data_IF_040462599198
#
_entry.id   IF_040462599198
#
_cell.length_a   1.000
_cell.length_b   1.000
_cell.length_c   1.000
_cell.angle_alpha   90.00
_cell.angle_beta   90.00
_cell.angle_gamma   90.00
#
_symmetry.space_group_name_H-M   'P 1'
#
loop_
_entity.id
_entity.type
_entity.pdbx_description
1 polymer ?
#
# COMPACT_ATOMS: atom_id res chain seq x y z
N UNK A 1 10.73 -1.98 2.57
CA UNK A 1 10.04 -2.30 3.89
C UNK A 1 8.76 -1.20 3.91
N UNK A 2 7.53 -1.44 3.63
CA UNK A 2 6.95 -0.49 3.92
C UNK A 2 6.47 -0.08 5.27
N UNK A 3 6.34 1.18 6.06
CA UNK A 3 6.06 2.04 6.66
C UNK A 3 5.24 2.91 7.05
N UNK A 4 4.38 2.64 8.12
CA UNK A 4 3.75 4.19 7.68
C UNK A 4 4.28 5.26 8.74
N UNK A 5 4.86 6.31 8.31
CA UNK A 5 5.45 7.34 9.21
C UNK A 5 4.36 8.40 9.66
N UNK A 6 3.07 8.81 9.13
CA UNK A 6 2.68 9.14 9.51
C UNK A 6 1.48 9.21 9.14
N UNK A 7 0.25 9.17 10.11
CA UNK A 7 -1.03 9.15 9.71
C UNK A 7 -1.90 10.31 10.27
N UNK A 8 -3.10 10.80 9.84
CA UNK A 8 -3.80 11.48 10.43
C UNK A 8 -5.50 11.75 9.55
N UNK A 9 -6.57 11.20 10.77
CA UNK A 9 -7.83 11.50 10.51
C UNK A 9 -8.38 12.75 10.09
N UNK A 10 -9.57 13.52 9.28
CA UNK A 10 -9.67 14.20 8.48
C UNK A 10 -10.93 13.49 8.09
N UNK A 11 -12.44 14.12 8.79
CA UNK A 11 -13.39 13.46 8.55
C UNK A 11 -13.59 12.02 9.07
N UNK A 12 -14.46 11.04 8.04
CA UNK A 12 -14.41 10.12 7.38
C UNK A 12 -12.78 9.73 6.59
N UNK A 13 -12.07 10.14 6.32
CA UNK A 13 -11.25 9.98 5.92
C UNK A 13 -9.64 9.61 6.25
N UNK A 14 -8.97 8.61 6.32
CA UNK A 14 -7.90 8.52 7.44
C UNK A 14 -6.75 8.65 6.37
N UNK A 15 -5.86 9.49 6.10
CA UNK A 15 -4.66 9.93 5.35
C UNK A 15 -3.48 9.44 6.29
N UNK A 16 -2.54 8.47 5.82
CA UNK A 16 -1.37 8.04 5.97
C UNK A 16 -0.43 8.11 4.63
N UNK A 17 0.84 8.43 5.60
CA UNK A 17 2.11 8.62 4.75
C UNK A 17 3.02 7.26 4.70
N UNK A 18 3.10 6.78 3.32
CA UNK A 18 3.48 5.38 3.36
C UNK A 18 5.35 5.51 3.09
N UNK A 19 6.19 5.35 4.00
CA UNK A 19 7.29 5.49 3.57
C UNK A 19 8.09 3.86 3.16
N UNK A 20 8.77 3.63 2.14
CA UNK A 20 8.82 2.82 1.52
C UNK A 20 10.50 2.50 1.71
N UNK A 21 11.01 1.52 2.48
CA UNK A 21 12.89 1.81 2.93
C UNK A 21 13.41 0.82 2.34
N UNK A 22 14.57 0.67 1.97
CA UNK A 22 15.68 -0.25 1.58
C UNK A 22 16.99 0.42 2.45
N UNK A 23 17.77 -1.07 2.94
CA UNK A 23 18.28 -1.12 3.99
C UNK A 23 18.53 0.11 5.14
N UNK A 24 17.22 0.23 5.52
CA UNK A 24 17.24 1.55 6.91
C UNK A 24 17.13 3.02 5.83
N UNK A 25 17.36 3.29 4.73
CA UNK A 25 17.09 4.34 4.58
C UNK A 25 15.27 4.99 3.40
N UNK A 26 15.53 5.86 3.53
CA UNK A 26 13.77 5.94 2.77
C UNK A 26 14.24 6.14 1.83
N UNK A 27 13.62 5.11 0.78
CA UNK A 27 13.67 5.17 -0.80
C UNK A 27 12.80 5.92 -1.40
N UNK A 28 11.50 5.85 -1.11
CA UNK A 28 9.83 6.44 -1.50
C UNK A 28 9.10 6.80 -0.55
N UNK A 29 8.20 7.61 -0.86
CA UNK A 29 6.96 7.74 -0.30
C UNK A 29 5.86 7.97 -0.96
N UNK A 30 4.54 7.41 -0.23
CA UNK A 30 3.27 7.81 -0.98
C UNK A 30 1.79 7.76 0.37
N UNK A 31 1.49 9.02 -0.34
CA UNK A 31 -0.04 9.54 0.49
C UNK A 31 -0.81 8.86 -0.25
N UNK A 32 -1.83 8.54 0.97
CA UNK A 32 -2.86 6.98 1.04
C UNK A 32 -3.70 7.88 1.88
N UNK A 33 -5.34 7.60 1.51
CA UNK A 33 -6.28 7.85 2.78
C UNK A 33 -7.29 6.43 2.35
N UNK A 34 -8.00 5.91 3.36
CA UNK A 34 -9.03 5.08 3.59
C UNK A 34 -10.26 5.76 3.84
N UNK A 35 -11.42 5.60 3.52
CA UNK A 35 -12.52 6.32 3.56
C UNK A 35 -13.48 5.33 3.22
N UNK A 36 -14.94 5.38 3.81
CA UNK A 36 -16.21 4.51 3.60
C UNK A 36 -16.03 3.86 2.15
N UNK A 37 -15.64 4.92 1.43
CA UNK A 37 -15.75 4.47 -0.34
C UNK A 37 -14.48 3.33 -0.86
N UNK A 38 -13.39 3.33 0.21
CA UNK A 38 -12.23 2.70 -0.12
C UNK A 38 -10.95 3.06 0.30
N UNK A 39 -9.93 2.30 -0.36
CA UNK A 39 -8.65 2.91 -0.37
C UNK A 39 -7.95 3.39 -1.15
N UNK A 40 -7.25 4.53 -1.02
CA UNK A 40 -7.04 5.10 -2.68
C UNK A 40 -5.64 5.42 -2.35
N UNK A 41 -4.92 5.50 -3.38
CA UNK A 41 -3.47 6.08 -3.46
C UNK A 41 -3.55 7.41 -3.76
N UNK A 42 -3.11 8.52 -3.05
CA UNK A 42 -3.38 10.16 -3.72
C UNK A 42 -1.83 10.75 -3.98
N UNK A 43 -1.22 10.12 -3.62
CA UNK A 43 0.49 10.04 -4.81
C UNK A 43 1.03 9.26 -4.38
N UNK A 44 2.27 9.25 -5.33
CA UNK A 44 3.39 8.33 -5.68
C UNK A 44 4.83 9.50 -5.59
N UNK A 45 6.09 8.38 -5.41
CA UNK A 45 7.64 9.40 -5.66
C UNK A 45 7.80 9.89 -4.10
N UNK A 46 9.18 10.37 -4.01
CA UNK A 46 10.16 10.90 -2.79
C UNK A 46 9.01 12.66 -2.96
N UNK A 47 8.46 13.06 -4.69
CA UNK A 47 8.19 14.45 -4.59
C UNK A 47 6.59 13.93 -4.47
N UNK A 48 6.28 13.65 -4.20
CA UNK A 48 4.78 12.89 -3.86
C UNK A 48 3.69 13.44 -4.87
N UNK A 49 3.86 12.84 -6.44
CA UNK A 49 3.55 13.69 -7.24
C UNK A 49 2.08 12.90 -7.16
N UNK A 50 1.09 13.77 -7.09
CA UNK A 50 -0.18 13.39 -6.57
C UNK A 50 -0.79 12.60 -7.97
N UNK A 51 -2.20 12.28 -7.65
CA UNK A 51 -3.00 11.70 -8.78
C UNK A 51 -4.44 12.50 -8.55
N UNK A 52 -4.44 12.47 -9.85
CA UNK A 52 -6.05 13.76 -9.63
C UNK A 52 -7.19 12.60 -11.02
N UNK A 53 -8.23 12.02 -10.65
CA UNK A 53 -8.80 11.99 -8.82
C UNK A 53 -7.84 10.89 -8.45
N UNK A 54 -7.70 10.72 -6.98
CA UNK A 54 -6.93 9.59 -6.32
C UNK A 54 -7.64 8.38 -7.15
N UNK A 55 -6.14 7.89 -7.04
CA UNK A 55 -6.30 6.18 -8.08
C UNK A 55 -6.82 4.90 -6.47
N UNK A 56 -7.81 4.48 -7.17
CA UNK A 56 -8.40 3.41 -6.55
C UNK A 56 -7.51 2.54 -6.11
N UNK A 57 -7.11 1.46 -4.83
CA UNK A 57 -7.03 0.38 -4.61
C UNK A 57 -7.29 -0.56 -4.55
N UNK A 58 -8.25 0.20 -3.77
CA UNK A 58 -9.56 -0.90 -3.51
C UNK A 58 -11.33 -0.18 -3.13
N UNK A 59 -12.19 -0.65 -3.60
CA UNK A 59 -13.56 0.00 -3.55
C UNK A 59 -14.37 -1.18 -2.73
N UNK A 60 -15.11 0.00 -2.04
CA UNK A 60 -16.19 -0.85 -0.88
C UNK A 60 -17.15 -0.64 -1.67
N UNK A 61 -18.82 -1.28 -1.23
CA UNK A 61 -18.03 -2.68 -0.42
C UNK A 61 -17.23 -3.61 -1.20
N UNK A 62 -16.79 -4.51 -0.95
CA UNK A 62 -16.03 -5.17 -1.89
C UNK A 62 -16.99 -6.39 -1.48
N UNK A 63 -17.02 -6.86 -3.19
CA UNK A 63 -17.34 -8.00 -4.10
C UNK A 63 -16.65 -8.89 -4.89
N UNK A 64 -16.52 -10.33 -5.14
CA UNK A 64 -15.68 -11.10 -5.43
C UNK A 64 -15.78 -11.07 -7.23
N UNK A 65 -15.20 -10.74 -7.88
CA UNK A 65 -14.91 -10.57 -9.04
C UNK A 65 -15.78 -9.34 -9.43
N UNK A 66 -16.23 -8.24 -9.10
CA UNK A 66 -16.75 -7.09 -9.10
C UNK A 66 -15.11 -6.43 -9.79
N UNK A 67 -15.30 -5.61 -11.04
CA UNK A 67 -14.32 -5.16 -11.73
C UNK A 67 -14.44 -3.54 -11.26
N UNK A 68 -13.43 -2.96 -11.26
CA UNK A 68 -13.30 -1.60 -11.21
C UNK A 68 -12.39 -0.34 -12.59
N UNK A 69 -12.97 0.72 -12.57
CA UNK A 69 -11.86 0.98 -13.35
C UNK A 69 -11.71 2.62 -13.21
N UNK A 70 -10.66 2.93 -13.17
CA UNK A 70 -10.13 4.62 -13.07
C UNK A 70 -9.18 4.58 -14.23
N UNK A 71 -9.43 6.28 -14.32
CA UNK A 71 -8.67 7.15 -15.33
C UNK A 71 -8.34 8.56 -14.78
N UNK A 72 -7.08 8.59 -14.65
CA UNK A 72 -6.42 10.09 -13.97
C UNK A 72 -5.12 10.11 -14.75
N UNK A 73 -4.36 11.18 -14.16
CA UNK A 73 -3.55 12.00 -14.08
C UNK A 73 -2.51 11.76 -13.34
N UNK A 74 -1.28 11.71 -13.31
CA UNK A 74 -0.02 11.74 -12.77
C UNK A 74 1.06 12.62 -12.81
N UNK A 75 1.93 13.09 -12.44
CA UNK A 75 3.33 13.41 -12.79
C UNK A 75 3.68 13.08 -13.05
N UNK A 76 4.54 12.64 -14.43
CA UNK A 76 5.82 11.88 -14.74
C UNK A 76 7.08 12.23 -13.83
N UNK A 77 8.19 11.13 -14.30
CA UNK A 77 9.32 11.87 -13.79
C UNK A 77 9.98 13.61 -14.74
N UNK A 78 9.65 13.47 -15.69
CA UNK A 78 9.66 15.21 -15.86
C UNK A 78 8.79 16.09 -15.24
N UNK A 79 8.72 15.65 -14.26
CA UNK A 79 7.41 16.82 -13.62
C UNK A 79 6.29 17.41 -14.99
N UNK A 80 5.84 16.82 -16.05
CA UNK A 80 4.64 16.64 -17.04
C UNK A 80 3.74 15.97 -16.63
N UNK A 81 2.39 16.16 -16.54
CA UNK A 81 1.54 15.41 -16.67
C UNK A 81 1.13 14.25 -17.26
N UNK A 82 1.09 12.67 -16.81
CA UNK A 82 0.97 12.03 -17.54
C UNK A 82 -0.90 10.80 -17.51
N UNK A 83 -1.21 10.57 -18.11
CA UNK A 83 -2.46 10.21 -18.12
C UNK A 83 -2.33 8.44 -17.49
N UNK A 84 -2.88 8.15 -17.00
CA UNK A 84 -3.02 6.61 -16.51
C UNK A 84 -4.24 6.09 -16.55
N UNK A 85 -4.14 5.03 -16.91
CA UNK A 85 -5.77 3.91 -17.12
C UNK A 85 -5.13 2.96 -15.36
N UNK A 86 -6.04 2.55 -15.17
CA UNK A 86 -6.67 1.43 -14.26
C UNK A 86 -7.33 0.48 -14.02
N UNK A 87 -7.40 -0.70 -14.70
CA UNK A 87 -8.54 -1.82 -14.48
C UNK A 87 -7.97 -2.73 -13.11
N UNK A 88 -8.91 -2.96 -12.29
CA UNK A 88 -8.59 -3.58 -11.03
C UNK A 88 -9.92 -4.68 -11.14
N UNK A 89 -9.85 -5.59 -10.02
CA UNK A 89 -10.78 -6.89 -9.59
C UNK A 89 -10.42 -7.07 -7.95
N UNK A 90 -11.59 -7.22 -7.38
CA UNK A 90 -11.37 -8.17 -6.31
C UNK A 90 -11.40 -9.82 -6.48
N UNK A 91 -10.13 -10.27 -6.12
CA UNK A 91 -9.96 -11.88 -6.80
C UNK A 91 -10.67 -12.54 -5.92
N UNK A 92 -10.57 -12.44 -4.43
CA UNK A 92 -11.17 -13.03 -2.92
C UNK A 92 -10.43 -12.91 -2.27
N UNK A 93 -10.78 -14.12 -1.05
CA UNK A 93 -10.20 -14.64 0.22
C UNK A 93 -8.91 -15.91 -0.36
N UNK A 94 -7.64 -15.36 -0.13
CA UNK A 94 -6.58 -16.12 0.06
C UNK A 94 -5.85 -16.55 1.00
N UNK A 95 -5.17 -17.40 1.54
CA UNK A 95 -3.81 -17.57 2.49
C UNK A 95 -2.83 -17.15 1.65
N UNK A 96 -2.00 -16.11 2.45
CA UNK A 96 -0.93 -16.23 1.92
C UNK A 96 0.19 -16.22 2.93
N UNK A 97 1.31 -16.65 2.29
CA UNK A 97 2.84 -16.49 3.62
C UNK A 97 3.25 -15.64 3.80
N UNK A 98 3.46 -15.40 5.07
CA UNK A 98 4.20 -14.22 5.78
C UNK A 98 5.21 -14.01 6.45
N UNK A 99 6.34 -13.23 7.06
CA UNK A 99 7.48 -13.87 7.66
C UNK A 99 6.99 -14.13 9.21
N UNK A 100 5.14 -13.71 9.72
CA UNK A 100 4.59 -14.66 10.95
C UNK A 100 3.73 -15.58 10.88
N UNK A 101 4.04 -16.51 10.08
CA UNK A 101 3.52 -17.19 9.15
C UNK A 101 2.04 -16.93 7.91
N UNK A 102 1.06 -17.83 8.10
CA UNK A 102 0.02 -17.71 7.46
C UNK A 102 -1.08 -17.00 7.62
N UNK A 103 -1.79 -16.38 6.38
CA UNK A 103 -2.29 -15.00 6.95
C UNK A 103 -3.93 -14.95 5.66
N UNK A 104 -4.99 -15.12 6.17
CA UNK A 104 -5.94 -14.59 5.45
C UNK A 104 -6.16 -13.22 4.82
N UNK A 105 -6.51 -13.10 3.33
CA UNK A 105 -6.57 -11.78 2.97
C UNK A 105 -7.40 -11.74 1.49
N UNK A 106 -7.62 -10.60 1.88
CA UNK A 106 -8.35 -10.33 0.18
C UNK A 106 -7.48 -10.17 -1.14
N UNK A 107 -7.74 -10.49 -1.77
CA UNK A 107 -6.66 -10.12 -3.05
C UNK A 107 -7.39 -9.34 -4.03
N UNK A 108 -6.63 -8.25 -4.32
CA UNK A 108 -7.02 -7.57 -5.34
C UNK A 108 -5.85 -7.51 -6.14
N UNK A 109 -6.65 -7.40 -7.68
CA UNK A 109 -5.67 -7.79 -8.95
C UNK A 109 -5.62 -6.46 -9.55
N UNK A 110 -4.68 -5.77 -9.87
CA UNK A 110 -4.73 -4.50 -10.87
C UNK A 110 -3.98 -4.55 -12.12
N UNK A 111 -4.02 -3.91 -13.06
CA UNK A 111 -3.55 -3.58 -14.38
C UNK A 111 -3.61 -2.16 -14.66
N UNK A 112 -2.37 -1.44 -14.38
CA UNK A 112 -2.45 -0.01 -14.70
C UNK A 112 -1.35 -0.06 -16.18
N UNK A 113 -2.14 1.46 -17.05
CA UNK A 113 -1.67 1.50 -18.41
C UNK A 113 -0.93 3.39 -17.72
N UNK A 114 0.12 3.67 -18.54
CA UNK A 114 0.17 4.39 -18.76
C UNK A 114 1.14 5.43 -19.30
N UNK A 115 1.54 6.41 -20.00
CA UNK A 115 2.71 7.19 -20.29
C UNK A 115 3.93 7.44 -20.47
N UNK A 116 4.67 7.00 -21.16
CA UNK A 116 6.13 6.80 -20.80
C UNK A 116 6.87 8.06 -21.35
N UNK A 117 7.14 9.35 -20.92
CA UNK A 117 7.91 10.54 -21.82
C UNK A 117 8.71 9.94 -22.35
N UNK A 118 8.47 9.99 -23.51
CA UNK A 118 10.49 10.12 -24.49
C UNK A 118 10.83 11.16 -24.82
N UNK A 119 12.07 11.65 -24.86
CA UNK A 119 12.29 12.99 -25.44
C UNK A 119 12.65 13.59 -26.65
N UNK A 120 13.08 11.91 -27.46
CA UNK A 120 13.40 11.94 -28.77
C UNK A 120 12.25 11.35 -30.13
N UNK A 121 11.51 11.14 -29.54
CA UNK A 121 9.86 10.66 -30.07
C UNK A 121 8.55 10.92 -29.26
N UNK A 122 7.95 9.70 -30.01
CA UNK A 122 6.47 9.65 -29.68
C UNK A 122 6.54 9.04 -28.36
N UNK A 123 5.46 9.51 -27.47
CA UNK A 123 5.59 9.01 -26.08
C UNK A 123 5.22 7.22 -25.96
N UNK A 124 6.08 6.32 -24.90
CA UNK A 124 5.76 5.11 -25.43
C UNK A 124 4.37 4.84 -24.00
N UNK A 125 3.92 3.62 -23.76
CA UNK A 125 3.66 3.02 -22.89
C UNK A 125 3.78 2.02 -22.19
N UNK A 126 3.77 2.58 -20.70
CA UNK A 126 3.60 1.26 -19.69
C UNK A 126 2.66 0.49 -19.07
N UNK A 127 3.04 -0.21 -18.62
CA UNK A 127 2.35 -1.51 -17.71
C UNK A 127 2.96 -1.47 -16.85
N UNK A 128 2.05 -1.95 -15.37
CA UNK A 128 2.13 -2.36 -14.23
C UNK A 128 1.03 -3.36 -14.03
N UNK A 129 1.20 -4.52 -13.16
CA UNK A 129 0.46 -5.63 -12.74
C UNK A 129 0.29 -5.29 -11.22
N UNK A 130 -0.27 -5.01 -10.66
CA UNK A 130 -0.01 -5.15 -9.25
C UNK A 130 -1.18 -6.25 -8.23
N UNK A 131 -0.50 -7.06 -7.51
CA UNK A 131 -1.47 -8.02 -6.96
C UNK A 131 -1.37 -7.20 -5.34
N UNK A 132 -2.35 -7.39 -4.34
CA UNK A 132 -2.24 -6.70 -3.31
C UNK A 132 -3.32 -7.32 -2.11
N UNK A 133 -2.79 -7.77 -1.38
CA UNK A 133 -3.42 -8.83 -0.21
C UNK A 133 -3.79 -7.86 1.52
N UNK A 134 -5.11 -7.91 1.01
CA UNK A 134 -5.72 -7.16 2.66
C UNK A 134 -5.97 -8.30 3.54
N UNK A 135 -6.13 -7.68 4.71
CA UNK A 135 -6.50 -8.31 5.89
C UNK A 135 -6.99 -7.23 6.49
N UNK A 136 -8.44 -6.83 7.42
CA UNK A 136 -9.13 -6.03 8.56
C UNK A 136 -8.11 -6.48 9.60
N UNK A 137 -7.78 -5.20 10.13
CA UNK A 137 -7.33 -4.65 11.60
C UNK A 137 -5.56 -4.86 11.01
N UNK A 138 -4.94 -5.58 10.03
CA UNK A 138 -3.93 -5.75 9.74
C UNK A 138 -3.26 -4.41 8.42
N UNK A 139 -4.19 -4.47 7.32
CA UNK A 139 -3.59 -3.60 6.08
C UNK A 139 -3.11 -4.42 5.05
N UNK A 140 -2.11 -4.16 4.77
CA UNK A 140 -1.55 -4.88 3.98
C UNK A 140 -0.55 -6.22 4.23
N UNK A 141 -0.76 -7.46 3.20
CA UNK A 141 -0.23 -8.24 4.05
C UNK A 141 0.77 -8.98 3.15
N UNK A 142 0.50 -8.55 1.79
CA UNK A 142 1.49 -8.86 0.22
C UNK A 142 1.25 -8.17 -0.47
N UNK A 143 2.14 -8.01 -1.20
CA UNK A 143 2.06 -6.57 -2.49
C UNK A 143 3.13 -7.19 -3.28
N UNK A 144 2.97 -7.75 -4.66
CA UNK A 144 3.41 -7.61 -5.63
C UNK A 144 3.33 -6.77 -6.99
N UNK A 145 4.41 -6.27 -7.49
CA UNK A 145 3.96 -5.32 -8.82
C UNK A 145 4.86 -5.35 -9.70
N UNK A 146 4.87 -5.67 -10.91
CA UNK A 146 5.54 -6.39 -12.18
C UNK A 146 5.71 -4.79 -13.19
N UNK A 147 6.53 -4.30 -13.18
CA UNK A 147 6.39 -3.40 -13.98
C UNK A 147 7.15 -3.25 -15.52
N UNK A 148 6.44 -3.16 -17.00
CA UNK A 148 7.03 -3.18 -18.21
C UNK A 148 7.85 -2.70 -18.85
N UNK A 149 7.58 -0.99 -18.26
CA UNK A 149 8.09 0.02 -18.66
C UNK A 149 9.22 0.07 -18.08
N UNK A 150 9.93 -0.46 -16.87
CA UNK A 150 10.94 -0.21 -16.00
C UNK A 150 11.52 -1.97 -16.03
N UNK A 151 12.47 -2.78 -16.58
CA UNK A 151 12.71 -4.25 -16.68
C UNK A 151 12.92 -4.32 -15.43
N UNK A 152 12.11 -5.12 -14.85
CA UNK A 152 12.32 -5.46 -13.31
C UNK A 152 11.32 -5.97 -12.69
N UNK A 153 10.97 -6.95 -11.70
CA UNK A 153 9.86 -6.91 -11.24
C UNK A 153 9.67 -6.84 -9.31
N UNK A 154 8.62 -6.19 -8.65
CA UNK A 154 9.21 -5.66 -7.53
C UNK A 154 8.15 -6.68 -6.24
N UNK A 155 8.70 -7.64 -5.40
CA UNK A 155 7.82 -7.97 -4.76
C UNK A 155 8.28 -8.07 -3.03
N UNK A 156 7.05 -7.67 -2.41
CA UNK A 156 7.31 -7.10 -0.90
C UNK A 156 6.28 -7.93 -0.62
N UNK A 157 6.64 -8.26 0.80
CA UNK A 157 5.88 -9.43 1.84
C UNK A 157 6.09 -9.09 3.33
N UNK A 158 5.12 -8.83 3.84
CA UNK A 158 4.71 -8.57 4.93
C UNK A 158 5.69 -9.40 6.16
N UNK A 159 6.62 -8.46 6.71
CA UNK A 159 8.15 -8.99 8.04
C UNK A 159 6.83 -8.74 9.52
N UNK A 160 6.48 -8.15 9.46
CA UNK A 160 5.82 -8.18 11.15
C UNK A 160 4.86 -7.06 11.30
N UNK A 161 4.15 -7.29 12.38
CA UNK A 161 2.95 -6.10 12.70
C UNK A 161 2.64 -6.22 14.23
N UNK A 162 2.70 -4.81 14.75
CA UNK A 162 1.92 -4.83 16.14
C UNK A 162 0.31 -4.68 16.10
N UNK A 163 0.23 -5.62 16.48
CA UNK A 163 -1.75 -5.51 16.91
C UNK A 163 -1.57 -4.23 17.87
N UNK A 164 -2.77 -3.36 17.78
CA UNK A 164 -2.55 -2.55 18.60
C UNK A 164 -4.16 -3.12 19.72
N UNK A 165 -3.92 -3.12 21.43
CA UNK A 165 -4.56 -3.11 22.24
C UNK A 165 -5.03 -4.80 22.57
N UNK A 166 -4.85 -5.98 21.38
CA UNK A 166 -4.53 -7.15 22.09
C UNK A 166 -3.44 -7.08 23.32
N UNK A 167 -3.37 -7.44 24.05
CA UNK A 167 -2.69 -8.05 25.22
C UNK A 167 -2.57 -9.93 24.77
N UNK A 168 -1.57 -10.68 24.36
CA UNK A 168 -1.31 -12.24 24.20
C UNK A 168 -2.44 -12.46 24.92
N UNK A 169 -3.92 -13.21 24.86
CA UNK A 169 -4.30 -14.16 25.43
C UNK A 169 -3.59 -15.23 25.66
N UNK A 170 -2.91 -15.49 26.47
CA UNK A 170 -2.00 -16.61 26.99
C UNK A 170 -0.25 -16.27 27.27
N UNK A 171 -0.08 -15.11 27.54
CA UNK A 171 1.35 -15.32 27.97
C UNK A 171 1.17 -15.45 29.18
N UNK A 172 2.27 -16.89 30.16
CA UNK A 172 1.97 -17.08 31.46
C UNK A 172 2.35 -15.83 31.98
N UNK A 173 1.81 -15.68 33.50
CA UNK A 173 2.17 -14.25 34.24
C UNK A 173 3.52 -14.61 34.73
N UNK A 174 4.64 -13.91 34.22
CA UNK A 174 6.17 -14.26 35.12
C UNK A 174 5.97 -13.06 35.52
N UNK A 175 6.37 -13.16 37.14
CA UNK A 175 6.49 -12.27 38.09
C UNK A 175 7.24 -11.44 37.98
N UNK A 176 6.80 -10.17 39.04
CA UNK A 176 7.53 -9.11 38.82
C UNK A 176 8.87 -9.13 39.41
N UNK A 177 9.68 -8.88 37.93
CA UNK A 177 11.83 -8.56 38.00
C UNK A 177 11.38 -7.31 37.64
N UNK A 178 12.35 -6.26 38.79
CA UNK A 178 12.52 -4.82 38.76
C UNK A 178 13.37 -4.26 37.51
N UNK A 179 12.90 -3.08 37.04
CA UNK A 179 12.85 -2.02 36.14
C UNK A 179 14.55 -2.34 35.18
N UNK A 180 13.88 -1.64 33.92
CA UNK A 180 14.88 -1.04 32.88
C UNK A 180 13.94 -0.40 31.92
N UNK A 181 14.55 1.50 31.73
CA UNK A 181 14.01 1.98 31.21
C UNK A 181 13.73 2.32 29.85
N UNK A 182 12.94 1.15 28.63
CA UNK A 182 12.96 1.21 27.60
C UNK A 182 12.36 2.05 26.84
N UNK A 183 12.93 3.22 25.99
CA UNK A 183 12.61 4.65 24.79
C UNK A 183 11.78 3.63 24.26
N UNK A 184 10.42 4.44 24.43
CA UNK A 184 8.95 3.32 23.68
C UNK A 184 9.28 4.66 22.21
N UNK A 185 9.35 3.65 20.93
CA UNK A 185 9.42 4.26 19.63
C UNK A 185 7.63 4.08 19.42
N UNK A 186 6.84 5.24 19.30
CA UNK A 186 5.97 5.14 18.53
C UNK A 186 6.08 4.45 17.04
N UNK A 187 5.59 3.03 16.95
CA UNK A 187 4.83 3.02 15.73
C UNK A 187 3.23 3.14 15.27
N UNK A 188 3.14 4.29 14.29
CA UNK A 188 1.92 4.36 13.67
C UNK A 188 1.39 2.93 12.93
N UNK A 189 0.46 2.35 12.70
CA UNK A 189 0.00 1.31 11.43
C UNK A 189 -1.18 1.58 11.44
N UNK A 190 -1.60 0.99 10.39
CA UNK A 190 -3.03 0.76 9.77
C UNK A 190 -4.12 0.31 10.05
N UNK A 191 -4.73 0.11 10.83
CA UNK A 191 -5.90 -0.32 11.00
C UNK A 191 -7.14 -0.29 9.87
N UNK A 192 -7.22 -1.08 8.99
CA UNK A 192 -8.55 -0.97 8.52
C UNK A 192 -10.04 -1.82 8.77
#
# INVERSE_FOLDING_TARGET
MYKVDASKKTGDATNFLLGIYQDGKKQDEQMWSVTPKGIFQNSLGPTRRPFNPPQPVVIFPLKEGEPFKWSGTSQAVNGKRASSQLEGSVIGMQTVDTAMGNADAVMIESVSTFDVPNPRGPAGKGQTVTDSWFRPGVGIVRYRQVSQAAAGALSYTLRSYTPRGGRPRGAPRSSPGRRGARRRFASYQLIL
#
